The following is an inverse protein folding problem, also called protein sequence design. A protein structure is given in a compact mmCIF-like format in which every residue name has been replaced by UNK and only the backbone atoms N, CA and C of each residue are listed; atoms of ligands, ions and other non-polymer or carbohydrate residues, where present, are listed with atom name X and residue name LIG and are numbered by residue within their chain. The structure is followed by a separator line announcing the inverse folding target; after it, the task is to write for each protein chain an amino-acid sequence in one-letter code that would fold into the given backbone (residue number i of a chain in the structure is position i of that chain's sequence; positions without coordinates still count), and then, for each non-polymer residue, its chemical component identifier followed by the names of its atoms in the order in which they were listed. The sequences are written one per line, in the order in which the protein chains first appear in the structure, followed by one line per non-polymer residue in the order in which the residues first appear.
data_IF_955033157135
#
_entry.id   IF_955033157135
#
_cell.length_a   1.000
_cell.length_b   1.000
_cell.length_c   1.000
_cell.angle_alpha   90.00
_cell.angle_beta   90.00
_cell.angle_gamma   90.00
#
_symmetry.space_group_name_H-M   'P 1'
#
loop_
_entity.id
_entity.type
_entity.pdbx_description
1 polymer ?
#
# COMPACT_ATOMS: atom_id res chain seq x y z
N UNK A 1 -15.59 27.87 11.17
CA UNK A 1 -16.50 28.04 12.39
C UNK A 1 -14.97 28.22 13.64
N UNK A 2 -15.92 29.03 14.87
CA UNK A 2 -15.52 29.02 15.91
C UNK A 2 -15.86 29.04 17.14
N UNK A 3 -15.61 28.09 18.00
CA UNK A 3 -16.51 28.32 19.49
C UNK A 3 -15.54 28.35 20.40
N UNK A 4 -15.97 28.54 21.62
CA UNK A 4 -15.02 28.99 22.79
C UNK A 4 -15.39 28.19 23.79
N UNK A 5 -14.77 27.25 24.31
CA UNK A 5 -15.20 26.10 25.22
C UNK A 5 -14.49 26.05 26.58
N UNK A 6 -15.18 26.31 27.73
CA UNK A 6 -14.94 26.74 29.33
C UNK A 6 -14.33 28.32 28.95
N UNK A 7 -14.76 28.73 28.66
CA UNK A 7 -14.01 30.34 28.60
C UNK A 7 -12.63 30.34 28.54
N UNK A 8 -11.66 28.77 28.28
CA UNK A 8 -10.04 29.03 28.31
C UNK A 8 -9.81 28.61 27.00
N UNK A 9 -10.73 27.86 26.29
CA UNK A 9 -10.08 26.98 24.81
C UNK A 9 -11.17 27.78 23.45
N UNK A 10 -10.17 28.38 22.53
CA UNK A 10 -11.04 28.91 21.49
C UNK A 10 -10.48 27.59 20.43
N UNK A 11 -11.09 26.88 19.82
CA UNK A 11 -11.59 25.81 18.61
C UNK A 11 -11.41 26.77 17.36
N UNK A 12 -10.97 26.35 17.03
CA UNK A 12 -11.13 26.84 14.99
C UNK A 12 -11.12 25.81 14.00
N UNK A 13 -12.33 25.58 13.92
CA UNK A 13 -12.57 24.95 12.39
C UNK A 13 -12.56 25.76 10.84
N UNK A 14 -11.15 24.98 10.70
CA UNK A 14 -10.63 25.47 9.24
C UNK A 14 -10.92 24.17 7.86
N UNK A 15 -11.92 24.84 7.04
CA UNK A 15 -11.94 24.15 5.64
C UNK A 15 -11.18 24.57 5.05
N UNK A 16 -10.38 22.94 4.31
CA UNK A 16 -9.34 23.47 3.10
C UNK A 16 -10.09 23.87 1.85
N UNK A 17 -9.69 24.57 0.99
CA UNK A 17 -10.06 24.98 -0.07
C UNK A 17 -10.03 24.18 -0.81
N UNK A 18 -8.84 23.63 -0.99
CA UNK A 18 -8.36 22.37 -2.08
C UNK A 18 -7.99 20.88 -1.00
N UNK A 19 -8.94 19.96 -0.86
CA UNK A 19 -9.23 18.81 -0.11
C UNK A 19 -8.25 17.54 -0.45
N UNK A 20 -7.63 17.91 -1.18
CA UNK A 20 -6.87 16.53 -1.40
C UNK A 20 -5.03 16.87 -0.71
N UNK A 21 -4.58 18.51 -0.75
CA UNK A 21 -3.60 19.07 -0.07
C UNK A 21 -3.19 18.59 0.95
N UNK A 22 -2.13 18.10 1.58
CA UNK A 22 -1.35 17.94 2.90
C UNK A 22 -1.29 19.50 2.91
N UNK A 23 -0.85 20.17 4.71
CA UNK A 23 -0.82 20.82 4.97
C UNK A 23 0.54 20.49 5.80
N UNK A 24 1.93 21.02 5.46
CA UNK A 24 3.20 20.94 5.88
C UNK A 24 3.45 21.55 7.46
N UNK A 25 2.82 22.39 7.84
CA UNK A 25 2.56 23.01 9.00
C UNK A 25 1.35 23.76 9.16
N UNK A 26 0.93 24.12 10.41
CA UNK A 26 -0.52 25.06 10.33
C UNK A 26 -0.25 26.22 10.36
N UNK A 27 1.10 27.20 10.09
CA UNK A 27 0.98 28.32 9.28
C UNK A 27 2.46 28.73 9.10
N UNK A 28 2.73 29.83 7.86
CA UNK A 28 3.64 29.70 7.14
C UNK A 28 4.82 30.36 8.25
N UNK A 29 5.89 29.16 7.64
CA UNK A 29 7.03 29.30 8.78
C UNK A 29 7.10 28.81 9.93
N UNK A 30 6.22 28.02 10.41
CA UNK A 30 6.50 27.43 11.71
C UNK A 30 7.17 25.83 11.33
N UNK A 31 7.71 25.39 12.18
CA UNK A 31 8.38 23.90 11.47
C UNK A 31 7.58 23.09 10.83
N UNK A 32 8.20 22.28 10.59
CA UNK A 32 7.34 20.76 9.55
C UNK A 32 6.25 20.12 10.47
N UNK A 33 5.74 19.44 9.94
CA UNK A 33 4.59 18.43 10.84
C UNK A 33 5.46 17.20 10.30
N UNK A 34 6.28 16.42 11.67
CA UNK A 34 7.32 15.03 11.44
C UNK A 34 6.14 14.42 11.49
N UNK A 35 5.90 13.67 10.33
CA UNK A 35 4.79 12.73 9.69
C UNK A 35 5.24 11.25 10.43
N UNK A 36 6.75 11.64 10.72
CA UNK A 36 7.69 9.69 10.71
C UNK A 36 6.82 9.19 12.06
N UNK A 37 6.27 9.44 13.12
CA UNK A 37 5.92 9.55 14.04
C UNK A 37 4.61 8.96 14.13
N UNK A 38 3.95 9.66 13.50
CA UNK A 38 2.38 9.69 12.97
C UNK A 38 2.36 8.08 12.29
N UNK A 39 1.94 7.01 13.70
CA UNK A 39 1.85 5.83 13.21
C UNK A 39 0.41 6.15 12.90
N UNK A 40 -0.11 5.29 11.29
CA UNK A 40 -1.28 5.82 10.82
C UNK A 40 -2.00 4.86 11.37
N UNK A 41 -3.21 5.31 12.04
CA UNK A 41 -3.91 4.17 12.95
C UNK A 41 -4.12 3.58 11.72
N UNK A 42 -3.66 2.08 11.83
CA UNK A 42 -3.82 1.27 10.76
C UNK A 42 -5.87 0.95 10.80
N UNK A 43 -5.77 1.40 9.57
CA UNK A 43 -7.33 1.35 9.28
C UNK A 43 -7.57 0.18 9.61
N UNK A 44 -8.46 -0.04 10.15
CA UNK A 44 -8.91 -1.43 11.02
C UNK A 44 -9.51 -2.30 10.04
N UNK A 45 -8.78 -2.77 9.24
CA UNK A 45 -9.12 -4.60 8.05
C UNK A 45 -10.15 -4.94 7.80
N UNK A 46 -11.22 -4.49 9.75
CA UNK A 46 -12.60 -4.43 9.54
C UNK A 46 -13.76 -3.66 9.03
N UNK A 47 -13.21 -2.22 8.61
CA UNK A 47 -13.73 -1.01 8.21
C UNK A 47 -13.70 -1.13 6.29
N UNK A 48 -12.85 -1.83 5.87
CA UNK A 48 -12.95 -1.68 4.35
C UNK A 48 -13.62 -2.75 3.97
N UNK A 49 -14.33 -2.61 3.03
CA UNK A 49 -15.34 -3.74 2.34
C UNK A 49 -14.62 -5.02 2.05
N UNK A 50 -15.03 -6.18 1.77
CA UNK A 50 -14.39 -7.56 1.64
C UNK A 50 -12.99 -7.67 0.33
N UNK A 51 -13.86 -6.96 -0.74
CA UNK A 51 -12.52 -6.50 -1.90
C UNK A 51 -11.33 -5.74 -1.78
N UNK A 52 -11.67 -4.49 -1.03
CA UNK A 52 -10.47 -3.35 -0.93
C UNK A 52 -9.42 -4.63 0.33
N UNK A 53 -10.06 -5.29 1.45
CA UNK A 53 -9.29 -5.46 2.24
C UNK A 53 -8.87 -7.01 1.51
N UNK A 54 -9.01 -7.40 0.75
CA UNK A 54 -8.39 -8.75 0.17
C UNK A 54 -7.05 -8.28 -0.40
N UNK A 55 -7.39 -7.28 -0.94
CA UNK A 55 -6.43 -5.87 -1.99
C UNK A 55 -5.55 -5.69 -0.74
N UNK A 56 -5.74 -5.35 0.18
CA UNK A 56 -4.66 -4.36 1.40
C UNK A 56 -3.87 -5.98 1.85
N UNK A 57 -5.10 -7.02 2.28
CA UNK A 57 -4.27 -8.04 2.56
C UNK A 57 -3.42 -8.76 1.61
N UNK A 58 -3.21 -8.93 0.71
CA UNK A 58 -2.21 -9.04 -0.69
C UNK A 58 -1.29 -8.45 -0.71
N UNK A 59 -1.41 -6.93 -0.80
CA UNK A 59 -0.32 -6.02 -0.66
C UNK A 59 0.58 -6.23 0.64
N UNK A 60 0.12 -6.40 1.81
CA UNK A 60 1.17 -6.59 2.89
C UNK A 60 2.22 -8.20 2.83
N UNK A 61 1.17 -8.66 2.50
CA UNK A 61 1.84 -10.10 2.45
C UNK A 61 3.17 -9.94 0.82
N UNK A 62 2.69 -9.47 0.02
CA UNK A 62 3.95 -9.43 -1.28
C UNK A 62 4.84 -8.21 -0.55
N UNK A 63 4.77 -7.37 0.36
CA UNK A 63 5.63 -6.44 1.03
C UNK A 63 5.91 -6.90 1.56
N UNK A 64 5.98 -7.86 2.61
CA UNK A 64 7.16 -8.92 3.44
C UNK A 64 7.48 -9.78 2.78
N UNK A 65 7.00 -10.62 1.86
CA UNK A 65 7.81 -11.69 0.64
C UNK A 65 9.42 -11.45 0.00
N UNK A 66 8.72 -10.08 -0.44
CA UNK A 66 10.02 -9.06 -0.76
C UNK A 66 10.81 -8.54 -0.14
N UNK A 67 11.04 -8.22 1.15
CA UNK A 67 11.44 -7.76 2.13
C UNK A 67 12.63 -9.42 2.46
N UNK A 68 11.86 -10.17 2.74
CA UNK A 68 12.68 -11.82 2.96
C UNK A 68 13.54 -11.85 1.19
N UNK A 69 13.27 -11.51 0.25
CA UNK A 69 13.67 -11.95 -1.04
C UNK A 69 12.98 -13.06 -1.27
N UNK A 70 11.56 -13.14 -1.14
CA UNK A 70 11.18 -14.68 -1.48
C UNK A 70 9.54 -13.98 -2.37
N UNK A 71 9.34 -15.23 -3.52
CA UNK A 71 8.70 -14.75 -4.24
C UNK A 71 6.75 -14.44 -4.28
N UNK A 72 6.53 -13.01 -4.94
CA UNK A 72 4.99 -12.02 -4.26
C UNK A 72 4.14 -13.69 -4.93
N UNK A 73 2.89 -13.20 -4.15
CA UNK A 73 1.64 -13.88 -4.84
C UNK A 73 1.65 -14.41 -5.51
N UNK A 74 2.09 -13.09 -6.70
CA UNK A 74 1.57 -13.54 -8.04
C UNK A 74 2.55 -14.26 -9.16
N UNK A 75 4.33 -13.73 -8.93
CA UNK A 75 4.65 -15.24 -9.00
C UNK A 75 4.93 -16.40 -8.42
N UNK A 76 4.07 -16.47 -7.47
CA UNK A 76 3.82 -17.85 -6.74
C UNK A 76 2.67 -18.77 -7.95
N UNK A 77 1.61 -18.09 -8.14
CA UNK A 77 0.45 -18.08 -9.12
C UNK A 77 1.03 -18.24 -10.48
N UNK A 78 1.92 -18.02 -11.06
CA UNK A 78 2.46 -18.05 -12.40
C UNK A 78 3.33 -19.65 -12.00
N UNK A 79 4.41 -19.20 -11.22
CA UNK A 79 4.83 -20.80 -11.32
C UNK A 79 3.69 -21.61 -11.15
N UNK A 80 2.86 -21.95 -10.54
CA UNK A 80 1.79 -22.92 -10.32
C UNK A 80 1.53 -23.19 -11.16
N UNK A 81 1.00 -22.24 -12.26
CA UNK A 81 0.48 -22.45 -14.12
C UNK A 81 1.09 -22.79 -14.57
N UNK A 82 2.64 -22.53 -14.68
CA UNK A 82 3.76 -22.83 -15.70
C UNK A 82 4.14 -24.98 -15.18
N UNK A 83 4.11 -24.95 -13.88
CA UNK A 83 3.85 -26.33 -13.72
C UNK A 83 3.09 -26.97 -13.96
N UNK A 84 1.49 -26.30 -13.84
CA UNK A 84 0.10 -27.66 -14.31
C UNK A 84 0.29 -27.32 -16.10
N UNK A 85 1.27 -26.33 -16.52
CA UNK A 85 1.05 -26.47 -17.89
C UNK A 85 2.13 -27.32 -18.43
N UNK A 86 3.37 -27.45 -17.89
CA UNK A 86 4.44 -28.66 -17.86
C UNK A 86 4.13 -29.91 -17.86
N UNK A 87 3.37 -30.26 -16.78
CA UNK A 87 2.77 -31.45 -16.45
C UNK A 87 1.94 -32.05 -17.46
N UNK A 88 0.75 -30.74 -18.38
CA UNK A 88 0.18 -31.26 -19.38
C UNK A 88 0.48 -31.35 -20.32
N UNK A 89 1.50 -30.83 -20.63
CA UNK A 89 2.57 -31.10 -21.79
C UNK A 89 3.87 -31.47 -21.57
N UNK A 90 4.34 -32.51 -21.55
CA UNK A 90 5.55 -33.29 -21.19
C UNK A 90 6.36 -32.87 -22.76
N UNK A 91 5.79 -33.22 -24.04
CA UNK A 91 6.12 -33.13 -25.03
C UNK A 91 6.79 -31.52 -25.10
N UNK A 92 6.46 -30.58 -24.58
CA UNK A 92 7.28 -28.76 -24.87
C UNK A 92 8.12 -29.22 -23.98
N UNK A 93 9.40 -28.69 -24.48
CA UNK A 93 10.37 -28.21 -23.90
C UNK A 93 11.06 -27.06 -23.26
N UNK A 94 10.72 -26.07 -22.73
CA UNK A 94 10.64 -25.15 -21.62
C UNK A 94 12.15 -24.56 -21.38
N UNK A 95 13.20 -25.43 -21.69
CA UNK A 95 14.73 -25.45 -21.37
C UNK A 95 15.39 -24.31 -22.30
N UNK A 96 14.52 -23.55 -22.96
CA UNK A 96 15.16 -22.52 -24.09
C UNK A 96 13.93 -21.46 -23.56
N UNK A 97 12.57 -21.50 -22.88
CA UNK A 97 11.81 -20.55 -22.16
C UNK A 97 12.26 -18.99 -21.60
N UNK A 98 12.23 -17.72 -22.06
CA UNK A 98 12.46 -16.93 -21.41
C UNK A 98 11.08 -16.56 -20.68
N UNK A 99 11.28 -16.91 -19.41
CA UNK A 99 10.15 -16.55 -18.18
C UNK A 99 10.10 -15.14 -18.01
N UNK A 100 9.55 -14.24 -17.80
CA UNK A 100 9.75 -12.70 -17.38
C UNK A 100 9.16 -12.45 -16.71
N UNK A 101 9.52 -13.05 -14.79
CA UNK A 101 8.76 -13.00 -13.77
C UNK A 101 8.83 -11.70 -13.52
N UNK A 102 8.14 -11.03 -14.00
CA UNK A 102 7.37 -9.48 -13.69
C UNK A 102 8.49 -8.54 -13.18
N UNK A 103 9.61 -8.14 -14.62
CA UNK A 103 10.50 -7.03 -13.91
C UNK A 103 9.54 -6.28 -12.93
N UNK A 104 10.65 -5.78 -11.41
CA UNK A 104 10.12 -4.92 -10.56
C UNK A 104 10.24 -3.62 -10.98
N UNK A 105 9.97 -2.80 -11.65
CA UNK A 105 9.72 -1.12 -12.31
C UNK A 105 8.79 -0.61 -11.36
N UNK A 106 8.93 -0.50 -10.66
CA UNK A 106 8.52 0.57 -8.95
C UNK A 106 9.61 1.06 -7.94
N UNK A 107 10.34 2.24 -8.36
CA UNK A 107 11.49 2.27 -7.38
C UNK A 107 12.30 3.52 -8.17
N UNK A 108 11.65 4.86 -8.24
CA UNK A 108 12.27 5.54 -8.53
C UNK A 108 11.57 6.73 -7.71
#
# INVERSE_FOLDING_TARGET
MWTLEDRKTLHLSLEKTDKMRWWSCVLKGDPEIDTKTIVPENSKLSDLDPETRATVEKMMYDQQQKQKGLPTSDQQRQAEMLEKFKQAHPELDFSNAKINWGGSNWGG
#
